data_IF_119448731489
#
_entry.id   IF_119448731489
#
_cell.length_a   1.000
_cell.length_b   1.000
_cell.length_c   1.000
_cell.angle_alpha   90.00
_cell.angle_beta   90.00
_cell.angle_gamma   90.00
#
_symmetry.space_group_name_H-M   'P 1'
#
loop_
_entity.id
_entity.type
_entity.pdbx_description
1 polymer ?
#
# COMPACT_ATOMS: atom_id res chain seq x y z
N UNK A 1 3.87 -32.87 21.07
CA UNK A 1 3.21 -32.07 19.70
C UNK A 1 3.26 -30.75 19.98
N UNK A 2 3.76 -29.63 18.34
CA UNK A 2 3.25 -28.60 18.46
C UNK A 2 2.37 -27.61 18.80
N UNK A 3 2.25 -26.68 19.32
CA UNK A 3 0.79 -25.95 19.62
C UNK A 3 0.68 -25.54 18.04
N UNK A 4 -0.75 -25.33 17.46
CA UNK A 4 -1.28 -24.59 16.39
C UNK A 4 -0.92 -23.02 16.86
N UNK A 5 -0.63 -22.16 15.94
CA UNK A 5 -1.02 -20.93 15.53
C UNK A 5 -1.97 -20.08 16.20
N UNK A 6 -1.76 -18.92 16.76
CA UNK A 6 -3.04 -18.01 17.03
C UNK A 6 -2.51 -16.53 17.27
N UNK A 7 -3.39 -15.84 17.17
CA UNK A 7 -3.32 -13.96 16.91
C UNK A 7 -2.64 -14.15 18.50
N UNK A 8 -1.52 -12.95 18.37
CA UNK A 8 -0.88 -12.40 19.78
C UNK A 8 -1.87 -11.37 20.08
N UNK A 9 -2.81 -11.33 19.90
CA UNK A 9 -4.20 -10.33 20.41
C UNK A 9 -5.29 -10.48 20.90
N UNK A 10 -6.04 -10.22 21.75
CA UNK A 10 -7.58 -11.13 22.08
C UNK A 10 -8.22 -9.70 21.70
N UNK A 11 -9.59 -9.90 21.68
CA UNK A 11 -10.83 -8.73 21.22
C UNK A 11 -11.11 -7.89 22.45
N UNK A 12 -11.29 -6.96 22.44
CA UNK A 12 -12.27 -5.70 23.30
C UNK A 12 -13.52 -5.21 23.18
N UNK A 13 -13.46 -5.12 21.40
CA UNK A 13 -14.57 -4.28 20.89
C UNK A 13 -14.85 -4.91 19.96
N UNK A 14 -16.28 -4.55 19.51
CA UNK A 14 -16.76 -5.37 18.40
C UNK A 14 -17.50 -4.28 17.67
N UNK A 15 -17.29 -4.58 16.07
CA UNK A 15 -18.49 -3.50 15.03
C UNK A 15 -19.28 -4.97 14.74
N UNK A 16 -20.46 -4.60 14.85
CA UNK A 16 -21.49 -5.78 13.96
C UNK A 16 -21.45 -5.67 12.46
N UNK A 17 -21.35 -6.61 11.77
CA UNK A 17 -21.34 -6.52 10.76
C UNK A 17 -22.32 -7.37 9.62
N UNK A 18 -23.30 -6.85 8.93
CA UNK A 18 -24.47 -7.75 8.55
C UNK A 18 -24.47 -8.27 6.92
N UNK A 19 -24.73 -9.26 6.66
CA UNK A 19 -24.87 -10.22 5.82
C UNK A 19 -25.76 -9.73 4.66
N UNK A 20 -25.81 -9.27 3.60
CA UNK A 20 -27.12 -8.96 2.65
C UNK A 20 -27.13 -10.18 1.83
N UNK A 21 -28.61 -10.12 1.19
CA UNK A 21 -29.00 -11.09 -0.01
C UNK A 21 -28.00 -10.66 -1.49
N UNK A 22 -28.66 -11.95 -2.11
CA UNK A 22 -27.90 -11.48 -3.28
C UNK A 22 -28.78 -10.36 -4.56
N UNK A 23 -29.93 -10.09 -4.12
CA UNK A 23 -31.23 -9.33 -4.87
C UNK A 23 -30.33 -8.12 -4.14
N UNK A 24 -30.17 -7.47 -2.86
CA UNK A 24 -29.22 -6.20 -2.27
C UNK A 24 -28.07 -6.09 -2.67
N UNK A 25 -27.27 -6.73 -3.27
CA UNK A 25 -25.92 -6.49 -3.68
C UNK A 25 -26.22 -5.68 -5.02
N UNK A 26 -27.54 -7.21 -5.96
CA UNK A 26 -27.33 -6.41 -7.20
C UNK A 26 -27.87 -5.00 -7.43
N UNK A 27 -28.73 -4.59 -6.33
CA UNK A 27 -29.46 -3.27 -6.87
C UNK A 27 -28.66 -2.52 -6.06
N UNK A 28 -27.47 -2.59 -4.91
CA UNK A 28 -26.33 -1.73 -4.25
C UNK A 28 -25.31 -1.38 -5.80
N UNK A 29 -24.92 -2.40 -6.34
CA UNK A 29 -23.54 -2.59 -7.47
C UNK A 29 -23.37 -1.66 -8.69
N UNK A 30 -25.23 -1.62 -9.07
CA UNK A 30 -25.94 -1.10 -10.08
C UNK A 30 -25.71 0.59 -9.44
N UNK A 31 -26.63 0.70 -8.41
CA UNK A 31 -26.65 2.05 -8.20
C UNK A 31 -25.03 2.90 -7.81
N UNK A 32 -24.28 1.61 -7.22
CA UNK A 32 -22.89 2.27 -7.35
C UNK A 32 -22.56 2.58 -9.01
N UNK A 33 -22.83 2.24 -9.69
CA UNK A 33 -22.27 2.42 -11.56
C UNK A 33 -20.97 1.53 -11.32
N UNK A 34 -21.44 -0.08 -10.82
CA UNK A 34 -20.47 -0.94 -10.66
C UNK A 34 -19.06 -0.72 -10.63
N UNK A 35 -18.75 0.68 -9.77
CA UNK A 35 -17.68 0.80 -8.62
C UNK A 35 -18.22 0.80 -7.42
N UNK A 36 -16.49 -0.02 -6.76
CA UNK A 36 -17.11 -0.44 -6.11
C UNK A 36 -16.86 0.63 -4.58
N UNK A 37 -15.71 1.58 -4.76
CA UNK A 37 -15.31 2.86 -4.29
C UNK A 37 -16.95 3.54 -4.03
N UNK A 38 -18.11 3.43 -4.47
CA UNK A 38 -19.48 4.12 -4.62
C UNK A 38 -20.42 3.15 -3.25
N UNK A 39 -19.79 1.92 -3.31
CA UNK A 39 -20.94 1.01 -2.45
C UNK A 39 -20.48 1.86 -0.88
N UNK A 40 -21.70 1.96 0.03
CA UNK A 40 -21.39 2.56 1.40
C UNK A 40 -21.09 1.46 2.73
N UNK A 41 -20.68 1.97 3.11
CA UNK A 41 -19.67 0.85 3.89
C UNK A 41 -20.98 -0.47 4.49
N UNK A 42 -21.93 0.53 4.70
CA UNK A 42 -22.92 -0.70 5.40
C UNK A 42 -23.66 -1.65 4.58
N UNK A 43 -23.39 -1.39 3.31
CA UNK A 43 -24.16 -2.62 2.81
C UNK A 43 -22.54 -3.47 1.94
N UNK A 44 -21.39 -3.67 2.73
CA UNK A 44 -20.36 -4.19 2.65
C UNK A 44 -20.73 -5.73 3.97
N UNK A 45 -20.27 -6.69 3.27
CA UNK A 45 -19.99 -7.86 4.71
C UNK A 45 -18.36 -7.88 4.62
N UNK A 46 -17.71 -7.83 4.23
CA UNK A 46 -16.23 -7.58 4.66
C UNK A 46 -15.71 -6.84 3.73
N UNK A 47 -14.91 -6.21 4.72
CA UNK A 47 -14.29 -4.92 3.35
C UNK A 47 -12.55 -5.18 3.22
N UNK A 48 -12.14 -5.48 2.36
CA UNK A 48 -10.81 -5.58 2.05
C UNK A 48 -10.32 -4.59 0.82
N UNK A 49 -11.04 -3.77 0.55
CA UNK A 49 -10.94 -2.20 -0.15
C UNK A 49 -9.30 -1.65 0.16
N UNK A 50 -8.94 -1.40 1.33
CA UNK A 50 -7.33 -1.11 1.56
C UNK A 50 -7.14 -1.24 3.38
N UNK A 51 -6.13 -1.41 3.37
CA UNK A 51 -5.97 -1.33 5.05
C UNK A 51 -5.22 -0.30 5.37
N UNK A 52 -5.95 0.93 4.58
CA UNK A 52 -5.40 2.03 4.88
C UNK A 52 -6.46 2.81 6.19
N UNK A 53 -5.73 2.89 7.34
CA UNK A 53 -6.74 3.63 8.26
C UNK A 53 -8.28 3.02 8.50
N UNK A 54 -7.96 1.42 8.23
CA UNK A 54 -9.47 0.59 8.29
C UNK A 54 -8.39 -0.65 9.84
N UNK A 55 -7.36 -0.40 10.11
CA UNK A 55 -7.12 -1.34 11.65
C UNK A 55 -7.66 -1.06 13.05
N UNK A 56 -7.33 -1.60 13.38
CA UNK A 56 -7.74 -1.46 15.02
C UNK A 56 -6.36 -1.08 15.59
N UNK A 57 -6.83 0.18 16.49
CA UNK A 57 -5.75 0.10 17.26
C UNK A 57 -6.05 -0.11 18.48
N UNK A 58 -4.79 -0.42 19.22
CA UNK A 58 -4.75 -1.54 21.03
C UNK A 58 -4.84 -0.19 21.56
N UNK A 59 -5.36 -0.88 22.93
CA UNK A 59 -5.93 -0.14 24.08
C UNK A 59 -4.83 0.38 24.75
N UNK A 60 -3.72 0.45 24.29
CA UNK A 60 -2.46 1.50 24.53
C UNK A 60 -2.42 2.37 23.66
N UNK A 61 -3.00 2.27 22.18
CA UNK A 61 -3.04 3.36 21.32
C UNK A 61 -4.32 4.30 21.84
N UNK A 62 -5.58 3.56 22.63
CA UNK A 62 -7.01 4.12 22.96
C UNK A 62 -6.45 5.04 24.18
N UNK A 63 -5.41 5.04 24.61
CA UNK A 63 -5.04 5.06 26.31
C UNK A 63 -4.18 6.65 25.64
N UNK A 64 -3.35 6.42 24.61
CA UNK A 64 -2.44 7.15 24.30
C UNK A 64 -3.66 8.21 23.37
N UNK A 65 -4.46 8.17 23.22
CA UNK A 65 -5.32 9.29 22.55
C UNK A 65 -6.35 9.86 23.49
N UNK A 66 -6.47 9.24 24.86
CA UNK A 66 -6.64 9.93 26.09
C UNK A 66 -6.56 11.31 26.63
N UNK A 67 -4.59 10.52 26.32
CA UNK A 67 -3.62 11.30 26.93
C UNK A 67 -2.65 12.76 25.88
N UNK A 68 -3.46 12.61 24.35
CA UNK A 68 -2.88 13.66 23.53
C UNK A 68 -3.52 15.21 23.82
N UNK A 69 -2.26 15.89 23.85
CA UNK A 69 -2.25 17.35 24.39
C UNK A 69 -3.08 18.11 22.92
N UNK A 70 -3.66 19.09 22.87
CA UNK A 70 -4.27 20.18 22.19
C UNK A 70 -3.49 21.41 21.76
N UNK A 71 -2.23 21.34 21.30
CA UNK A 71 -1.65 22.51 20.72
C UNK A 71 -1.61 22.56 19.71
N UNK A 72 -1.38 24.05 19.31
CA UNK A 72 -1.48 24.73 18.21
C UNK A 72 0.28 24.72 17.86
N UNK A 73 0.68 24.73 18.39
CA UNK A 73 2.53 24.73 18.75
C UNK A 73 2.95 23.93 19.63
N UNK A 74 4.02 23.31 19.56
CA UNK A 74 4.83 22.57 20.75
C UNK A 74 4.23 21.79 21.34
N UNK A 75 3.09 20.78 20.89
CA UNK A 75 2.52 19.45 21.57
C UNK A 75 3.66 18.46 22.30
N UNK A 76 3.27 18.34 23.11
CA UNK A 76 3.83 17.21 23.92
C UNK A 76 3.82 15.62 23.28
N UNK A 77 2.74 15.36 22.58
CA UNK A 77 2.54 14.48 21.50
C UNK A 77 3.35 14.27 20.39
N UNK A 78 3.29 15.59 19.66
CA UNK A 78 4.47 15.76 18.29
C UNK A 78 6.05 15.20 18.84
N UNK A 79 6.54 15.99 20.07
CA UNK A 79 7.79 15.32 20.73
C UNK A 79 7.98 13.55 20.93
N UNK A 80 6.47 13.27 21.59
CA UNK A 80 6.50 11.96 21.74
C UNK A 80 7.01 10.95 20.32
N UNK A 81 5.96 11.50 19.68
CA UNK A 81 6.14 11.06 17.91
C UNK A 81 7.28 11.38 17.34
N UNK A 82 7.84 12.35 17.34
CA UNK A 82 9.08 12.54 16.57
C UNK A 82 10.23 11.41 17.11
N UNK A 83 10.42 11.48 18.50
CA UNK A 83 11.52 11.01 19.45
C UNK A 83 11.40 9.37 19.10
N UNK A 84 10.01 8.80 18.85
CA UNK A 84 9.97 7.38 18.19
C UNK A 84 10.37 6.82 17.07
N UNK A 85 10.29 8.04 16.24
CA UNK A 85 10.59 8.23 15.00
C UNK A 85 11.88 8.00 14.47
N UNK A 86 12.69 9.02 15.54
CA UNK A 86 14.39 8.93 15.25
C UNK A 86 14.53 7.83 15.98
N UNK A 87 14.35 7.44 16.65
CA UNK A 87 14.34 5.75 17.72
C UNK A 87 14.51 4.83 16.60
N UNK A 88 13.23 4.09 15.63
CA UNK A 88 12.93 3.89 14.82
C UNK A 88 13.87 3.88 14.14
N UNK A 89 13.93 5.09 12.70
CA UNK A 89 15.08 5.18 11.37
C UNK A 89 16.06 6.02 11.47
N UNK A 90 16.41 6.36 12.68
CA UNK A 90 17.54 7.30 13.07
C UNK A 90 17.41 8.53 12.19
N UNK A 91 16.55 9.48 11.78
CA UNK A 91 15.80 10.85 11.08
C UNK A 91 15.77 11.46 12.03
N UNK A 92 16.25 12.93 12.26
CA UNK A 92 16.48 13.86 13.41
C UNK A 92 15.14 14.86 12.98
N UNK A 93 14.66 15.05 11.18
CA UNK A 93 14.15 16.14 11.14
C UNK A 93 12.52 15.35 10.56
N UNK A 94 11.59 15.72 11.49
CA UNK A 94 10.41 15.03 11.03
C UNK A 94 9.12 16.47 11.02
N UNK A 95 8.74 16.09 9.75
CA UNK A 95 7.24 17.14 9.23
C UNK A 95 5.77 16.14 9.44
N UNK A 96 5.37 16.37 10.51
CA UNK A 96 3.96 15.61 10.36
C UNK A 96 3.24 15.89 9.49
N UNK A 97 2.19 14.65 8.84
CA UNK A 97 0.68 15.65 7.95
C UNK A 97 -0.37 14.71 8.53
N UNK A 98 -1.62 15.04 7.88
CA UNK A 98 -2.73 13.97 8.17
C UNK A 98 -2.35 12.57 7.48
N UNK A 99 -2.04 12.70 6.64
CA UNK A 99 -1.73 11.20 5.97
C UNK A 99 -0.88 11.18 4.92
N UNK A 100 -0.01 9.75 4.23
CA UNK A 100 0.62 9.53 3.30
C UNK A 100 1.08 10.37 2.04
N UNK A 101 0.12 10.59 1.31
CA UNK A 101 -0.44 11.27 0.07
C UNK A 101 -0.03 12.92 0.18
N UNK A 102 -0.29 13.57 1.50
CA UNK A 102 0.37 14.78 2.66
C UNK A 102 1.62 14.85 2.38
N UNK A 103 2.29 13.89 2.63
CA UNK A 103 3.66 13.80 3.30
C UNK A 103 4.04 13.93 1.84
N UNK A 104 3.78 12.92 0.84
CA UNK A 104 4.31 13.45 -0.64
C UNK A 104 4.37 14.69 -1.40
N UNK A 105 3.25 15.35 -1.08
CA UNK A 105 2.77 16.39 -1.61
C UNK A 105 3.69 17.60 -1.17
N UNK A 106 3.93 17.89 0.12
CA UNK A 106 4.53 18.11 0.82
C UNK A 106 5.88 18.60 0.37
N UNK A 107 7.07 17.17 0.88
CA UNK A 107 7.87 17.21 0.37
C UNK A 107 8.37 16.74 -1.51
N UNK A 108 7.50 16.61 -2.18
CA UNK A 108 7.83 16.68 -3.93
C UNK A 108 7.49 18.16 -4.38
N UNK A 109 6.70 18.68 -3.57
CA UNK A 109 6.29 20.10 -3.91
C UNK A 109 8.18 20.80 -3.59
N UNK A 110 9.02 20.62 -2.65
CA UNK A 110 10.28 21.10 -2.81
C UNK A 110 11.47 20.63 -3.56
N UNK A 111 11.11 19.19 -3.83
CA UNK A 111 12.07 18.26 -4.63
C UNK A 111 11.82 18.02 -5.83
N UNK A 112 10.71 17.84 -6.47
CA UNK A 112 10.27 17.71 -8.11
C UNK A 112 10.00 18.85 -9.00
N UNK A 113 10.62 19.22 -9.85
CA UNK A 113 10.22 20.38 -10.65
C UNK A 113 9.86 19.44 -12.23
N UNK A 114 9.59 20.08 -13.02
CA UNK A 114 8.92 20.33 -14.49
C UNK A 114 10.12 19.36 -14.98
N UNK A 115 9.96 18.20 -15.56
CA UNK A 115 11.35 17.94 -16.84
C UNK A 115 11.87 16.53 -15.86
N UNK A 116 12.35 16.90 -14.84
CA UNK A 116 12.56 15.46 -13.79
C UNK A 116 12.18 14.45 -13.79
N UNK A 117 13.02 13.25 -13.67
CA UNK A 117 13.19 12.03 -13.44
C UNK A 117 13.02 11.16 -12.38
N UNK A 118 11.91 10.79 -11.37
CA UNK A 118 12.04 10.08 -10.80
C UNK A 118 12.29 8.45 -11.05
N UNK A 119 13.14 7.66 -10.86
CA UNK A 119 13.58 6.53 -11.13
C UNK A 119 12.99 5.63 -9.72
N UNK A 120 12.03 4.54 -9.59
CA UNK A 120 11.78 4.00 -8.65
C UNK A 120 11.25 2.42 -9.24
N UNK A 121 10.87 1.95 -7.49
CA UNK A 121 10.26 0.43 -7.93
C UNK A 121 9.00 0.23 -7.99
N UNK A 122 7.95 0.48 -9.59
CA UNK A 122 6.91 0.81 -9.55
C UNK A 122 5.73 1.58 -8.27
N UNK A 123 6.46 2.84 -8.65
CA UNK A 123 5.25 3.99 -7.63
C UNK A 123 4.15 3.49 -7.40
N UNK A 124 3.78 4.20 -5.99
CA UNK A 124 1.98 3.83 -5.52
C UNK A 124 1.42 4.96 -6.55
N UNK A 125 0.37 5.20 -6.71
CA UNK A 125 -0.76 5.70 -7.57
C UNK A 125 -0.67 6.87 -6.93
N UNK A 126 -0.47 7.26 -5.50
CA UNK A 126 -0.39 9.14 -5.29
C UNK A 126 0.82 9.76 -5.63
N UNK A 127 1.85 8.85 -5.45
CA UNK A 127 3.14 8.83 -5.86
C UNK A 127 3.92 9.35 -7.07
N UNK A 128 3.21 9.01 -8.09
CA UNK A 128 3.12 9.15 -9.32
C UNK A 128 2.11 9.84 -9.83
N UNK A 129 1.10 10.10 -8.67
CA UNK A 129 0.28 11.59 -9.29
C UNK A 129 0.65 12.75 -9.12
N UNK A 130 1.20 12.96 -8.12
CA UNK A 130 2.13 13.72 -7.40
C UNK A 130 3.45 14.31 -8.48
N UNK A 131 4.40 13.41 -8.81
CA UNK A 131 5.34 13.16 -9.58
C UNK A 131 4.94 13.93 -11.05
N UNK A 132 3.95 13.51 -11.82
CA UNK A 132 3.20 13.39 -12.67
C UNK A 132 2.68 14.81 -13.04
N UNK A 133 1.77 15.01 -12.10
CA UNK A 133 1.31 16.55 -11.60
C UNK A 133 1.98 17.73 -12.06
N UNK A 134 3.43 17.44 -11.54
CA UNK A 134 4.66 18.43 -11.75
C UNK A 134 4.92 18.48 -12.94
N UNK A 135 4.49 17.89 -14.13
CA UNK A 135 5.10 17.51 -15.41
C UNK A 135 7.00 17.08 -15.12
N UNK A 136 6.67 15.73 -14.50
CA UNK A 136 8.32 14.93 -14.08
C UNK A 136 7.05 13.55 -14.74
N UNK A 137 8.41 12.53 -14.70
CA UNK A 137 7.75 11.24 -15.22
C UNK A 137 8.53 10.56 -14.04
N UNK A 138 7.60 10.05 -13.49
CA UNK A 138 7.71 8.56 -12.64
C UNK A 138 8.10 7.16 -13.57
N UNK A 139 9.50 7.08 -13.28
CA UNK A 139 10.18 5.70 -14.28
C UNK A 139 10.04 4.84 -13.33
N UNK A 140 9.74 3.83 -13.58
CA UNK A 140 9.69 1.98 -13.37
C UNK A 140 11.06 1.34 -13.74
N UNK A 141 11.39 1.10 -12.25
CA UNK A 141 12.65 0.10 -12.30
C UNK A 141 12.55 -1.08 -11.95
N UNK A 142 11.44 -1.70 -11.40
CA UNK A 142 11.21 -2.53 -10.97
C UNK A 142 12.01 -4.00 -11.61
N UNK A 143 12.42 -5.07 -11.06
CA UNK A 143 12.80 -6.06 -11.51
C UNK A 143 11.48 -6.81 -12.40
N UNK A 144 12.50 -7.60 -13.65
CA UNK A 144 11.20 -8.07 -14.12
C UNK A 144 10.25 -9.23 -13.79
N UNK A 145 10.59 -9.77 -12.70
CA UNK A 145 10.11 -10.97 -12.48
C UNK A 145 8.64 -10.78 -11.21
N UNK A 146 8.92 -9.58 -11.24
CA UNK A 146 7.80 -9.03 -10.33
C UNK A 146 6.19 -8.87 -12.04
N UNK A 147 6.35 -9.12 -13.09
CA UNK A 147 5.73 -9.52 -13.80
C UNK A 147 4.90 -10.94 -14.13
N UNK A 148 5.92 -11.81 -13.40
CA UNK A 148 5.43 -12.89 -13.23
C UNK A 148 4.25 -13.27 -12.42
N UNK A 149 3.36 -13.20 -12.03
CA UNK A 149 2.50 -13.74 -11.10
C UNK A 149 2.58 -15.18 -10.65
N UNK A 150 2.74 -16.22 -10.90
CA UNK A 150 3.30 -17.49 -10.68
C UNK A 150 4.94 -17.83 -10.64
N UNK A 151 5.75 -17.07 -10.71
CA UNK A 151 7.04 -17.13 -10.09
C UNK A 151 7.37 -16.70 -8.65
N UNK A 152 7.70 -18.26 -8.30
CA UNK A 152 8.39 -17.82 -6.33
C UNK A 152 9.45 -17.35 -6.33
N UNK A 153 9.96 -16.20 -6.24
CA UNK A 153 11.20 -15.30 -5.60
C UNK A 153 10.70 -15.12 -4.64
N UNK A 154 11.62 -15.10 -3.60
CA UNK A 154 11.52 -14.30 -2.17
C UNK A 154 10.89 -12.33 -2.29
N UNK A 155 11.79 -11.91 -3.17
CA UNK A 155 11.65 -10.27 -3.19
C UNK A 155 11.37 -10.19 -4.68
N UNK A 156 10.23 -9.85 -5.19
CA UNK A 156 9.90 -9.45 -6.49
C UNK A 156 9.46 -7.75 -6.41
N UNK A 157 9.46 -7.17 -4.93
CA UNK A 157 9.24 -5.87 -4.79
C UNK A 157 10.69 -4.86 -5.17
N UNK A 158 11.89 -6.05 -5.20
CA UNK A 158 13.26 -5.00 -5.81
C UNK A 158 13.42 -4.20 -6.64
N UNK A 159 14.22 -3.45 -6.82
CA UNK A 159 14.69 -2.23 -7.76
C UNK A 159 15.81 -3.10 -8.91
N UNK A 160 15.37 -3.02 -10.22
CA UNK A 160 16.23 -3.57 -11.25
C UNK A 160 17.98 -2.65 -11.23
N UNK A 161 18.77 -2.96 -10.42
CA UNK A 161 20.32 -2.16 -10.51
C UNK A 161 20.37 -2.07 -11.92
N UNK A 162 20.15 -3.02 -12.87
CA UNK A 162 20.97 -2.20 -14.21
C UNK A 162 20.00 -0.88 -14.71
N UNK A 163 18.29 -1.34 -14.73
CA UNK A 163 17.41 -0.12 -14.76
C UNK A 163 17.79 0.92 -14.20
N UNK A 164 18.31 0.96 -13.45
CA UNK A 164 18.58 2.03 -12.52
C UNK A 164 19.66 3.14 -12.82
N UNK A 165 20.40 1.74 -13.33
CA UNK A 165 22.20 2.63 -13.34
C UNK A 165 21.61 3.18 -14.98
N UNK A 166 21.18 2.40 -15.94
CA UNK A 166 20.54 2.89 -17.07
C UNK A 166 20.06 4.35 -17.34
N UNK A 167 18.97 4.40 -16.12
CA UNK A 167 18.36 5.52 -16.00
C UNK A 167 19.32 6.40 -15.02
N UNK A 168 20.33 6.80 -14.48
CA UNK A 168 21.16 7.61 -14.30
C UNK A 168 21.59 8.16 -15.08
N UNK A 169 22.42 7.44 -16.03
CA UNK A 169 23.70 7.59 -16.64
C UNK A 169 22.41 8.44 -18.23
N UNK A 170 21.62 7.80 -18.36
CA UNK A 170 20.66 8.72 -19.23
C UNK A 170 20.17 10.11 -18.91
N UNK A 171 19.77 10.21 -17.66
CA UNK A 171 19.21 11.39 -17.46
C UNK A 171 19.54 12.27 -16.10
N UNK A 172 21.25 11.87 -15.51
CA UNK A 172 21.92 12.95 -14.84
C UNK A 172 20.95 13.60 -14.04
N UNK A 173 21.08 15.03 -14.35
CA UNK A 173 21.25 15.87 -13.55
C UNK A 173 19.42 15.76 -13.00
N UNK A 174 18.95 15.44 -14.33
CA UNK A 174 17.36 15.52 -14.34
C UNK A 174 16.86 14.65 -13.11
N UNK A 175 17.56 13.44 -12.31
CA UNK A 175 17.11 13.05 -11.51
C UNK A 175 17.43 13.63 -9.79
N UNK A 176 16.16 14.16 -9.51
CA UNK A 176 16.24 14.61 -8.27
C UNK A 176 16.18 13.70 -7.05
N UNK A 177 15.76 12.39 -6.73
CA UNK A 177 16.21 11.37 -6.27
C UNK A 177 15.75 10.45 -7.03
N UNK A 178 16.25 8.87 -6.06
CA UNK A 178 15.43 7.61 -6.23
C UNK A 178 14.61 7.43 -5.34
N UNK A 179 13.04 6.69 -5.57
CA UNK A 179 12.30 6.35 -4.61
C UNK A 179 12.47 5.20 -4.90
N UNK A 180 12.42 3.97 -3.12
CA UNK A 180 12.04 3.07 -3.26
C UNK A 180 10.53 2.63 -2.74
N UNK A 181 9.93 2.24 -2.67
CA UNK A 181 8.83 1.28 -2.21
C UNK A 181 8.64 0.20 -1.26
N UNK A 182 8.52 0.37 -0.43
CA UNK A 182 8.61 -0.87 0.84
C UNK A 182 7.26 -0.78 1.94
N UNK A 183 6.41 -2.30 1.57
CA UNK A 183 6.55 -3.21 0.23
C UNK A 183 6.24 -2.29 -0.87
N UNK A 184 6.67 -2.75 -2.01
CA UNK A 184 6.34 -2.68 -3.23
C UNK A 184 4.64 -2.48 -3.66
N UNK A 185 3.40 -1.84 -3.31
CA UNK A 185 2.22 -2.32 -3.19
C UNK A 185 1.70 -2.81 -4.79
N UNK A 186 2.42 -1.78 -5.53
CA UNK A 186 1.93 -2.29 -6.90
C UNK A 186 2.79 -3.79 -7.52
N UNK A 187 3.58 -3.93 -7.46
CA UNK A 187 4.24 -5.29 -7.33
C UNK A 187 3.31 -6.63 -6.64
N UNK A 188 1.91 -6.37 -6.54
CA UNK A 188 1.45 -6.88 -5.37
C UNK A 188 1.91 -7.24 -4.21
N UNK A 189 2.02 -6.18 -3.41
CA UNK A 189 2.65 -5.99 -2.11
C UNK A 189 4.00 -6.62 -1.87
N UNK A 190 4.93 -6.44 -2.83
CA UNK A 190 6.45 -7.38 -2.78
C UNK A 190 7.21 -6.70 -2.03
N UNK A 191 8.25 -7.51 -1.13
CA UNK A 191 8.86 -7.14 -0.10
C UNK A 191 10.26 -6.71 -0.70
N UNK A 192 11.66 -5.86 -0.71
CA UNK A 192 12.43 -5.76 -1.34
C UNK A 192 13.56 -5.95 -0.07
N UNK A 193 14.66 -6.90 -0.57
CA UNK A 193 16.03 -7.43 -0.24
C UNK A 193 16.89 -5.96 0.95
N UNK A 194 17.22 -6.22 2.14
CA UNK A 194 18.30 -5.60 2.53
C UNK A 194 19.33 -5.48 1.27
N UNK A 195 20.07 -6.41 0.57
CA UNK A 195 20.82 -6.61 -0.44
C UNK A 195 20.12 -5.51 -1.34
N UNK A 196 19.59 -5.61 -1.84
CA UNK A 196 18.58 -4.55 -3.07
C UNK A 196 19.01 -3.24 -2.46
N UNK A 197 18.61 -2.79 -1.08
CA UNK A 197 18.52 -1.59 -0.68
C UNK A 197 19.98 -1.07 -0.79
N UNK A 198 21.11 -2.02 -0.56
CA UNK A 198 22.28 -1.94 -0.48
C UNK A 198 22.90 -1.17 -1.83
N UNK A 199 21.97 -2.46 -2.83
CA UNK A 199 23.01 -1.77 -4.25
C UNK A 199 22.41 -0.71 -4.68
N UNK A 200 21.26 -0.43 -4.53
CA UNK A 200 20.08 1.03 -4.56
C UNK A 200 21.73 2.09 -4.03
N UNK A 201 21.57 2.00 -2.77
CA UNK A 201 22.61 2.84 -1.89
C UNK A 201 23.85 3.36 -2.62
N UNK A 202 24.36 2.23 -2.98
CA UNK A 202 26.17 2.07 -3.61
C UNK A 202 25.77 2.64 -4.97
N UNK A 203 24.84 2.11 -6.02
CA UNK A 203 24.38 2.99 -7.30
C UNK A 203 24.39 4.83 -6.92
N UNK A 204 23.44 4.70 -5.80
CA UNK A 204 23.16 6.48 -5.76
C UNK A 204 24.21 6.87 -5.34
N UNK A 205 25.09 6.62 -4.24
CA UNK A 205 26.53 7.37 -4.15
C UNK A 205 26.93 7.18 -5.06
N UNK A 206 27.43 6.56 -5.94
CA UNK A 206 28.20 6.51 -7.41
C UNK A 206 27.91 7.99 -8.20
N UNK A 207 26.47 7.86 -8.44
CA UNK A 207 26.10 9.19 -8.92
C UNK A 207 25.51 10.36 -8.40
N UNK A 208 25.84 10.13 -6.86
CA UNK A 208 25.33 11.63 -5.68
C UNK A 208 23.85 11.92 -6.00
N UNK A 209 23.31 10.88 -5.96
CA UNK A 209 21.93 11.03 -5.64
C UNK A 209 21.10 10.25 -4.41
N UNK A 210 20.25 11.35 -3.54
CA UNK A 210 19.58 10.65 -2.55
C UNK A 210 18.55 10.11 -2.85
N UNK A 211 18.27 8.92 -1.71
CA UNK A 211 17.38 7.99 -1.87
C UNK A 211 16.24 8.34 -0.88
N UNK A 212 15.11 8.42 -1.22
CA UNK A 212 13.86 8.46 -0.28
C UNK A 212 13.36 7.03 -0.60
N UNK A 213 12.34 6.82 1.07
CA UNK A 213 11.35 5.64 1.06
C UNK A 213 10.55 5.86 0.97
N UNK A 214 9.36 5.55 0.15
CA UNK A 214 7.78 5.05 0.64
C UNK A 214 7.70 4.03 1.56
N UNK A 215 7.68 4.75 3.09
CA UNK A 215 7.77 3.54 3.83
C UNK A 215 6.32 3.05 4.63
N UNK A 216 5.24 3.06 4.11
CA UNK A 216 3.62 2.90 4.43
C UNK A 216 3.73 1.60 5.18
N UNK A 217 4.82 0.72 4.27
CA UNK A 217 4.38 -0.65 5.13
C UNK A 217 6.11 -1.05 5.58
N UNK A 218 6.87 -0.49 6.02
CA UNK A 218 8.14 -0.12 5.97
C UNK A 218 8.67 -2.01 7.37
N UNK A 219 7.57 -1.95 8.19
CA UNK A 219 7.96 -3.09 9.24
C UNK A 219 7.64 -4.46 8.58
N UNK A 220 6.35 -4.52 7.81
CA UNK A 220 6.25 -5.79 6.92
C UNK A 220 7.41 -6.36 6.05
N UNK A 221 8.01 -4.72 5.70
CA UNK A 221 9.36 -5.04 4.90
C UNK A 221 10.61 -5.78 5.52
N UNK A 222 10.41 -5.40 6.92
CA UNK A 222 11.77 -5.55 7.74
C UNK A 222 11.15 -7.42 8.38
N UNK A 223 9.86 -7.52 8.19
CA UNK A 223 9.92 -8.86 8.62
C UNK A 223 10.36 -9.98 7.68
N UNK A 224 10.00 -9.72 6.41
CA UNK A 224 10.36 -10.30 5.40
C UNK A 224 11.72 -10.87 5.10
N UNK A 225 12.56 -9.19 5.18
CA UNK A 225 13.96 -9.46 5.14
C UNK A 225 14.24 -10.41 6.44
N UNK A 226 13.68 -10.43 7.65
CA UNK A 226 13.91 -11.32 9.11
C UNK A 226 13.67 -12.76 8.44
N UNK A 227 12.31 -13.13 7.50
CA UNK A 227 12.11 -14.38 7.78
C UNK A 227 12.72 -15.01 6.35
N UNK A 228 13.22 -14.24 4.84
CA UNK A 228 13.13 -14.94 4.10
C UNK A 228 14.98 -14.27 3.69
N UNK A 229 15.50 -13.74 4.12
CA UNK A 229 17.25 -12.94 3.74
C UNK A 229 18.20 -13.60 4.87
N UNK A 230 19.04 -13.98 4.20
CA UNK A 230 20.06 -14.91 4.71
C UNK A 230 21.08 -13.90 5.59
N UNK A 231 20.99 -14.42 7.11
CA UNK A 231 21.90 -13.31 8.11
C UNK A 231 21.07 -12.63 8.64
N UNK A 232 19.65 -12.54 8.51
CA UNK A 232 18.65 -11.68 9.53
C UNK A 232 17.84 -12.51 10.59
N UNK A 233 17.69 -13.93 10.49
CA UNK A 233 17.06 -14.30 11.27
C UNK A 233 17.14 -14.05 12.65
N UNK A 234 18.68 -13.70 13.18
CA UNK A 234 18.49 -13.60 14.55
C UNK A 234 18.56 -12.06 14.75
N UNK A 235 18.22 -11.43 13.90
CA UNK A 235 18.39 -10.04 14.07
C UNK A 235 16.75 -9.63 14.47
N UNK A 236 16.54 -9.07 15.06
CA UNK A 236 15.29 -7.92 16.23
C UNK A 236 14.55 -7.27 14.53
N UNK A 237 13.24 -6.98 14.29
CA UNK A 237 12.53 -6.36 13.33
C UNK A 237 13.03 -4.83 13.93
N UNK A 238 13.69 -4.38 14.48
CA UNK A 238 13.96 -2.76 15.19
C UNK A 238 15.21 -2.37 14.80
N UNK A 239 16.35 -3.62 14.73
CA UNK A 239 17.44 -3.71 14.56
C UNK A 239 17.41 -3.71 12.57
N UNK A 240 16.46 -4.77 11.99
CA UNK A 240 16.58 -4.37 10.76
C UNK A 240 16.15 -3.14 9.93
N UNK A 241 15.05 -2.60 10.82
CA UNK A 241 14.23 -1.25 10.72
C UNK A 241 15.53 -0.48 10.35
N UNK A 242 16.01 -0.17 11.68
CA UNK A 242 17.44 0.58 11.38
C UNK A 242 18.13 0.30 10.72
N UNK A 243 18.78 -0.73 10.16
CA UNK A 243 19.76 -0.89 8.83
C UNK A 243 19.27 -0.49 7.84
N UNK A 244 17.61 -0.52 7.52
CA UNK A 244 17.15 -0.20 6.19
C UNK A 244 16.97 1.44 6.12
N UNK A 245 16.65 2.05 6.73
CA UNK A 245 16.36 3.57 7.06
C UNK A 245 17.94 4.27 6.95
N UNK A 246 18.89 3.71 7.41
CA UNK A 246 20.44 3.84 7.31
C UNK A 246 20.97 4.30 5.95
N UNK A 247 20.26 3.43 5.27
CA UNK A 247 20.49 3.28 3.33
C UNK A 247 19.78 4.61 3.13
N UNK A 248 18.82 5.25 3.23
CA UNK A 248 17.88 6.43 2.58
C UNK A 248 18.66 7.93 3.78
N UNK A 249 17.83 8.94 2.68
CA UNK A 249 18.14 10.34 2.95
C UNK A 249 16.63 10.52 3.80
N UNK A 250 15.99 10.15 3.57
CA UNK A 250 14.70 10.59 3.71
C UNK A 250 13.88 9.56 3.62
N UNK A 251 12.31 9.53 4.44
CA UNK A 251 11.57 8.63 3.76
C UNK A 251 9.66 9.71 3.93
N UNK A 252 8.87 9.09 3.10
CA UNK A 252 7.36 9.27 3.01
C UNK A 252 6.88 8.21 3.85
N UNK A 253 5.85 8.44 4.94
CA UNK A 253 4.83 7.44 5.58
C UNK A 253 3.81 8.24 5.59
N UNK A 254 3.20 6.64 5.26
CA UNK A 254 1.10 6.84 5.31
C UNK A 254 1.26 5.92 6.52
N UNK A 255 1.12 6.51 7.76
CA UNK A 255 1.13 5.61 9.31
C UNK A 255 -0.30 4.94 9.27
N UNK A 256 -1.29 5.47 8.19
CA UNK A 256 -2.51 4.80 8.11
C UNK A 256 -2.45 3.00 7.82
N UNK A 257 -1.04 2.21 7.90
CA UNK A 257 -0.70 0.95 7.54
C UNK A 257 0.05 0.85 8.86
N UNK A 258 1.41 0.39 8.89
CA UNK A 258 2.28 0.10 9.82
C UNK A 258 2.48 0.93 11.05
N UNK A 259 1.72 2.08 10.86
CA UNK A 259 1.52 2.88 12.47
C UNK A 259 0.03 2.63 12.98
N UNK A 260 -0.52 1.51 12.20
CA UNK A 260 -2.00 0.87 13.11
C UNK A 260 -2.99 2.75 13.31
N UNK A 261 -3.01 3.27 12.81
CA UNK A 261 -3.78 4.38 13.35
C UNK A 261 -5.06 4.90 11.81
N UNK A 262 -6.03 5.61 12.41
CA UNK A 262 -7.20 5.68 11.08
C UNK A 262 -6.45 7.04 10.89
N UNK A 263 -5.69 7.76 11.31
CA UNK A 263 -5.20 9.12 10.42
C UNK A 263 -3.72 9.36 10.81
N UNK A 264 -3.36 9.90 9.95
CA UNK A 264 -1.67 10.07 10.03
C UNK A 264 -0.74 9.68 8.84
N UNK A 265 0.26 10.84 8.82
CA UNK A 265 1.15 10.24 8.15
C UNK A 265 2.70 11.45 8.74
N UNK A 266 3.63 11.26 8.19
CA UNK A 266 4.89 12.30 8.09
C UNK A 266 6.28 12.02 7.15
N UNK A 267 6.93 12.92 6.76
CA UNK A 267 8.06 13.08 6.46
C UNK A 267 9.41 13.16 7.38
N UNK A 268 10.44 12.15 7.50
CA UNK A 268 11.37 12.10 7.97
C UNK A 268 12.51 11.83 7.34
N UNK A 269 13.82 12.56 7.54
CA UNK A 269 14.94 12.71 6.87
C UNK A 269 15.94 13.41 7.98
N UNK A 270 17.19 12.68 7.42
CA UNK A 270 18.83 13.59 7.88
C UNK A 270 19.21 14.90 7.21
N UNK A 271 18.19 14.86 6.18
CA UNK A 271 19.04 16.10 5.35
C UNK A 271 18.27 17.16 5.78
N UNK A 272 18.53 18.32 6.89
CA UNK A 272 18.30 19.72 6.98
C UNK A 272 17.63 20.64 5.65
N UNK A 273 18.42 20.81 4.92
CA UNK A 273 18.14 21.00 3.38
C UNK A 273 16.59 21.00 3.13
N UNK A 274 16.33 19.82 2.89
CA UNK A 274 15.18 18.74 2.58
C UNK A 274 14.08 19.42 3.81
N UNK A 275 14.64 19.39 4.93
CA UNK A 275 13.43 19.96 6.32
C UNK A 275 13.08 21.48 5.80
N UNK A 276 13.90 22.47 5.81
CA UNK A 276 14.01 23.52 5.49
C UNK A 276 12.70 23.88 4.45
N UNK A 277 13.04 23.43 3.35
CA UNK A 277 12.46 23.76 2.23
C UNK A 277 11.38 23.31 1.80
N UNK A 278 10.63 22.15 2.63
CA UNK A 278 9.75 21.34 3.05
C UNK A 278 8.95 22.02 3.96
N UNK A 279 9.02 22.98 5.00
CA UNK A 279 8.51 23.76 5.91
C UNK A 279 7.29 24.91 5.46
N UNK A 280 7.80 25.54 4.00
CA UNK A 280 6.52 26.42 3.69
C UNK A 280 5.24 25.37 3.44
N UNK A 281 5.85 24.51 2.70
CA UNK A 281 5.07 23.63 2.08
C UNK A 281 4.00 23.06 2.60
N UNK A 282 4.10 22.54 4.00
CA UNK A 282 3.62 21.77 5.45
C UNK A 282 2.35 23.00 5.73
N UNK A 283 2.94 24.34 6.16
CA UNK A 283 2.53 25.20 6.61
C UNK A 283 1.51 25.35 5.65
N UNK A 284 1.69 25.41 4.35
CA UNK A 284 0.62 25.99 3.03
C UNK A 284 -0.60 25.12 3.45
N UNK A 285 -0.31 23.66 3.40
CA UNK A 285 -1.20 22.56 2.74
C UNK A 285 -1.90 21.74 4.25
N UNK A 286 -0.84 21.61 5.08
CA UNK A 286 -1.13 20.99 6.11
C UNK A 286 -1.46 21.36 7.44
N UNK A 287 -0.89 22.51 8.12
CA UNK A 287 -0.83 23.05 8.98
C UNK A 287 0.63 23.36 10.02
N UNK A 288 0.92 23.77 11.43
CA UNK A 288 1.65 24.63 11.58
C UNK A 288 2.68 22.95 12.09
N UNK A 289 4.21 22.87 11.83
CA UNK A 289 4.74 21.97 11.84
C UNK A 289 5.33 20.96 13.09
N UNK A 290 4.54 21.47 13.56
CA UNK A 290 4.24 20.31 14.92
C UNK A 290 3.18 20.28 15.53
N UNK A 291 2.32 20.00 14.08
CA UNK A 291 0.90 19.30 14.12
C UNK A 291 0.31 18.79 12.72
N UNK A 292 0.82 19.37 11.79
CA UNK A 292 0.43 18.94 10.48
C UNK A 292 -0.33 18.95 9.84
N UNK A 293 -1.73 19.23 9.79
CA UNK A 293 -3.03 18.62 9.99
C UNK A 293 -3.09 17.56 10.95
N UNK A 294 -2.77 17.15 12.04
CA UNK A 294 -2.99 15.93 13.08
C UNK A 294 -3.43 16.81 14.44
N UNK A 295 -4.41 16.26 14.86
CA UNK A 295 -4.66 16.77 16.44
C UNK A 295 -3.37 15.41 17.32
N UNK A 296 -3.09 15.93 18.23
CA UNK A 296 -2.29 15.02 19.47
C UNK A 296 -2.65 14.32 19.71
N UNK A 297 -3.62 13.88 19.71
CA UNK A 297 -4.64 12.52 20.51
C UNK A 297 -3.57 11.58 19.35
N UNK A 298 -4.37 11.84 17.99
CA UNK A 298 -3.97 11.02 16.94
C UNK A 298 -2.20 10.76 16.74
N UNK A 299 -1.52 11.84 16.86
CA UNK A 299 0.45 11.75 17.03
C UNK A 299 0.65 10.94 18.12
N UNK A 300 0.21 10.92 19.53
CA UNK A 300 0.16 10.43 20.43
C UNK A 300 -0.07 8.57 20.10
N UNK A 301 -1.39 8.41 19.53
CA UNK A 301 -1.65 7.06 19.21
C UNK A 301 -0.81 6.55 18.11
N UNK A 302 -0.02 7.49 17.70
CA UNK A 302 0.82 6.93 16.16
C UNK A 302 2.36 6.66 16.74
N UNK A 303 2.68 7.53 17.66
CA UNK A 303 3.82 6.81 18.49
C UNK A 303 3.76 5.76 18.75
N UNK A 304 2.56 5.04 19.39
CA UNK A 304 2.68 4.19 20.06
C UNK A 304 2.46 2.67 19.19
N UNK A 305 1.77 3.06 18.24
CA UNK A 305 1.29 2.07 17.08
C UNK A 305 2.65 1.62 16.04
N UNK A 306 3.94 2.82 15.80
CA UNK A 306 4.76 2.56 15.38
C UNK A 306 5.91 1.93 16.50
N UNK A 307 5.87 1.75 17.32
CA UNK A 307 6.43 0.99 18.25
C UNK A 307 5.97 -0.17 18.27
N UNK A 308 4.81 -0.59 18.53
CA UNK A 308 4.32 -2.06 18.51
C UNK A 308 4.28 -2.84 17.21
N UNK A 309 4.06 -2.33 16.31
CA UNK A 309 4.14 -2.59 15.27
C UNK A 309 5.58 -3.08 14.90
N UNK A 310 6.38 -2.81 15.45
CA UNK A 310 8.15 -3.28 15.26
C UNK A 310 8.05 -4.83 16.34
N UNK A 311 7.63 -5.07 17.24
CA UNK A 311 6.92 -6.42 17.87
C UNK A 311 6.97 -7.61 16.49
N UNK A 312 7.99 -8.56 16.76
CA UNK A 312 7.93 -9.54 15.84
C UNK A 312 6.33 -10.51 15.72
N UNK A 313 5.26 -10.64 17.23
CA UNK A 313 4.25 -11.55 17.10
C UNK A 313 3.33 -10.69 16.13
N UNK A 314 3.33 -9.27 16.29
CA UNK A 314 2.58 -8.61 15.61
C UNK A 314 2.56 -8.68 14.24
N UNK A 315 3.49 -8.77 13.73
CA UNK A 315 4.04 -8.74 12.14
C UNK A 315 3.83 -9.95 11.84
N UNK A 316 4.07 -11.58 12.82
CA UNK A 316 3.86 -12.84 12.57
C UNK A 316 2.55 -13.03 12.47
N UNK A 317 1.69 -12.50 13.13
CA UNK A 317 0.26 -12.77 12.97
C UNK A 317 -0.78 -11.59 11.97
N UNK A 318 0.27 -10.86 11.55
CA UNK A 318 -0.82 -9.86 10.43
C UNK A 318 -0.08 -11.07 8.90
N UNK A 319 0.65 -11.51 8.71
CA UNK A 319 1.40 -12.46 7.78
C UNK A 319 0.84 -13.33 7.96
N UNK A 320 0.42 -13.99 8.95
CA UNK A 320 -0.02 -15.31 8.83
C UNK A 320 -1.32 -15.02 8.41
N UNK A 321 -2.41 -14.28 8.74
CA UNK A 321 -3.77 -13.88 8.16
C UNK A 321 -3.46 -14.31 5.86
N UNK A 322 -2.39 -13.27 5.42
CA UNK A 322 -2.43 -13.33 4.35
C UNK A 322 -1.67 -14.74 3.66
N UNK A 323 -0.72 -15.35 4.21
CA UNK A 323 -0.47 -16.94 4.25
C UNK A 323 -1.28 -17.89 4.22
N UNK A 324 -2.43 -17.36 5.22
CA UNK A 324 -3.35 -18.99 4.98
C UNK A 324 -4.75 -18.41 4.05
N UNK A 325 -4.65 -17.22 3.79
CA UNK A 325 -5.83 -16.89 2.80
C UNK A 325 -5.01 -17.72 1.19
N UNK A 326 -3.75 -17.27 1.52
CA UNK A 326 -3.02 -17.95 0.17
C UNK A 326 -2.94 -19.43 0.42
N UNK A 327 -2.63 -20.49 0.83
CA UNK A 327 -3.32 -21.50 1.22
C UNK A 327 -4.56 -21.80 0.47
N UNK A 328 -5.15 -21.44 0.93
CA UNK A 328 -6.41 -21.95 0.88
C UNK A 328 -6.78 -21.42 -0.63
N UNK A 329 -6.53 -20.48 -1.17
CA UNK A 329 -6.21 -20.31 -2.30
C UNK A 329 -5.48 -21.42 -3.44
N UNK A 330 -4.25 -21.47 -3.32
CA UNK A 330 -3.67 -22.83 -3.39
C UNK A 330 -4.27 -24.22 -3.75
N UNK A 331 -4.95 -24.54 -2.51
CA UNK A 331 -6.19 -25.59 -2.23
C UNK A 331 -7.05 -25.57 -3.25
N UNK A 332 -7.28 -24.49 -4.00
CA UNK A 332 -8.75 -23.99 -4.75
C UNK A 332 -8.07 -24.03 -6.17
N UNK A 333 -6.92 -23.88 -6.13
CA UNK A 333 -6.13 -23.39 -7.98
C UNK A 333 -6.33 -22.34 -8.44
N UNK A 334 -6.61 -21.25 -7.25
CA UNK A 334 -6.66 -20.10 -8.08
C UNK A 334 -5.82 -19.50 -8.02
N UNK A 335 -5.65 -18.71 -8.98
CA UNK A 335 -3.99 -18.27 -8.94
C UNK A 335 -4.06 -16.57 -8.54
N UNK A 336 -3.20 -16.39 -8.13
CA UNK A 336 -2.58 -14.84 -7.66
C UNK A 336 -1.09 -14.60 -7.65
N UNK A 337 -0.73 -13.26 -7.12
CA UNK A 337 0.88 -12.70 -7.05
C UNK A 337 1.40 -13.74 -6.47
N UNK A 338 2.54 -14.77 -6.47
CA UNK A 338 2.99 -15.20 -5.82
C UNK A 338 4.77 -14.69 -5.29
N UNK A 339 5.56 -14.94 -4.43
CA UNK A 339 4.36 -15.60 -3.12
C UNK A 339 3.86 -14.57 -2.51
N UNK A 340 2.82 -15.17 -1.56
CA UNK A 340 2.05 -13.46 -0.97
C UNK A 340 3.00 -12.79 -0.29
N UNK A 341 1.93 -11.64 -0.61
CA UNK A 341 2.90 -10.37 -0.21
C UNK A 341 2.60 -9.92 1.75
N UNK A 342 2.90 -8.84 1.85
CA UNK A 342 2.31 -8.37 3.57
C UNK A 342 1.26 -7.98 3.50
N UNK A 343 0.30 -7.64 2.77
CA UNK A 343 -0.51 -6.99 3.00
C UNK A 343 -1.93 -7.50 2.44
N UNK A 344 -1.83 -8.23 1.76
CA UNK A 344 -3.18 -8.55 0.55
C UNK A 344 -2.72 -9.44 -0.09
N UNK A 345 -4.29 -10.26 -0.47
CA UNK A 345 -4.12 -11.03 -1.38
C UNK A 345 -4.22 -10.62 -3.65
N UNK A 346 -3.12 -10.99 -4.18
CA UNK A 346 -3.74 -10.13 -5.46
C UNK A 346 -3.86 -11.11 -6.23
N UNK A 347 -5.22 -11.86 -6.55
CA UNK A 347 -5.49 -12.36 -7.42
C UNK A 347 -5.52 -12.39 -9.05
N UNK A 348 -4.96 -12.91 -9.78
CA UNK A 348 -4.79 -12.89 -11.44
C UNK A 348 -5.33 -13.01 -12.43
N UNK A 349 -6.51 -11.67 -12.18
CA UNK A 349 -7.44 -12.12 -12.72
C UNK A 349 -7.59 -12.22 -14.37
N UNK A 350 -6.86 -12.58 -15.25
CA UNK A 350 -6.58 -12.61 -16.29
C UNK A 350 -6.24 -13.94 -16.24
N UNK A 351 -5.66 -14.65 -15.71
CA UNK A 351 -5.85 -16.25 -15.15
C UNK A 351 -6.77 -16.94 -14.59
N UNK A 352 -8.22 -15.78 -13.92
CA UNK A 352 -9.14 -16.78 -13.83
C UNK A 352 -10.24 -15.96 -15.14
N UNK A 353 -10.45 -15.37 -15.66
CA UNK A 353 -10.94 -14.80 -16.59
C UNK A 353 -10.53 -15.04 -17.85
N UNK A 354 -9.79 -16.36 -18.44
CA UNK A 354 -9.13 -15.92 -19.39
C UNK A 354 -9.67 -15.81 -20.64
N UNK A 355 -11.28 -15.64 -21.10
CA UNK A 355 -11.65 -15.34 -21.94
C UNK A 355 -12.48 -14.31 -22.01
N UNK A 356 -12.34 -13.40 -20.94
CA UNK A 356 -12.77 -11.86 -21.03
C UNK A 356 -11.76 -10.98 -21.64
N UNK A 357 -11.52 -10.03 -22.48
CA UNK A 357 -10.58 -9.34 -22.88
C UNK A 357 -10.11 -8.09 -22.16
N UNK A 358 -9.11 -7.73 -22.29
CA UNK A 358 -8.21 -7.12 -21.64
C UNK A 358 -9.63 -5.45 -21.01
N UNK A 359 -9.70 -5.28 -22.47
CA UNK A 359 -10.97 -4.22 -22.83
C UNK A 359 -11.87 -3.88 -21.92
N UNK A 360 -12.34 -5.35 -21.49
CA UNK A 360 -13.43 -5.46 -20.66
C UNK A 360 -12.91 -5.60 -19.19
N UNK A 361 -11.85 -5.29 -18.79
CA UNK A 361 -11.18 -4.92 -17.35
C UNK A 361 -11.71 -6.34 -16.73
N UNK A 362 -11.22 -7.61 -16.32
CA UNK A 362 -10.98 -8.40 -15.76
C UNK A 362 -10.87 -8.33 -14.55
N UNK A 363 -10.04 -7.59 -14.05
CA UNK A 363 -9.86 -7.40 -12.52
C UNK A 363 -10.82 -7.05 -11.94
N UNK A 364 -11.78 -5.30 -12.25
CA UNK A 364 -12.71 -5.01 -12.05
C UNK A 364 -13.96 -6.01 -11.89
N UNK A 365 -14.24 -6.88 -13.17
CA UNK A 365 -15.07 -7.58 -13.79
C UNK A 365 -15.06 -8.96 -11.92
N UNK A 366 -13.86 -9.15 -11.98
CA UNK A 366 -13.90 -10.35 -10.71
C UNK A 366 -14.23 -9.69 -9.74
N UNK A 367 -14.01 -8.56 -9.38
CA UNK A 367 -14.14 -7.10 -7.74
C UNK A 367 -15.43 -7.57 -7.87
N UNK A 368 -16.26 -7.30 -9.43
CA UNK A 368 -17.92 -6.87 -9.14
C UNK A 368 -19.01 -8.39 -8.51
N UNK A 369 -18.00 -9.69 -9.32
CA UNK A 369 -18.28 -10.73 -9.07
C UNK A 369 -18.13 -11.35 -7.23
N UNK A 370 -17.05 -11.06 -6.75
CA UNK A 370 -17.00 -11.24 -5.37
C UNK A 370 -17.60 -10.42 -4.57
N UNK A 371 -18.20 -9.61 -5.03
CA UNK A 371 -19.02 -8.80 -4.12
C UNK A 371 -20.54 -9.12 -4.42
N UNK A 372 -20.69 -9.31 -5.85
CA UNK A 372 -21.95 -10.19 -5.81
C UNK A 372 -22.44 -11.44 -5.20
N UNK A 373 -21.09 -11.80 -5.21
CA UNK A 373 -21.53 -13.37 -4.33
C UNK A 373 -21.27 -13.36 -3.28
N UNK A 374 -20.98 -12.91 -2.42
CA UNK A 374 -20.89 -12.82 -0.92
C UNK A 374 -20.45 -11.29 -0.03
N UNK A 375 -20.92 -10.04 -1.28
CA UNK A 375 -20.74 -8.69 -0.09
C UNK A 375 -19.09 -8.20 0.31
N UNK A 376 -18.01 -8.85 -0.25
CA UNK A 376 -16.89 -8.87 -0.24
C UNK A 376 -16.05 -7.40 -1.14
N UNK A 377 -15.50 -6.61 -0.68
CA UNK A 377 -15.48 -5.76 -1.54
C UNK A 377 -13.95 -5.18 -1.48
N UNK A 378 -13.37 -6.13 -2.21
CA UNK A 378 -11.81 -5.79 -3.12
C UNK A 378 -11.54 -4.93 -3.36
N UNK A 379 -10.41 -4.76 -4.55
CA UNK A 379 -10.33 -3.51 -5.00
C UNK A 379 -9.42 -3.86 -6.07
N UNK A 380 -9.62 -3.29 -7.74
CA UNK A 380 -8.95 -3.52 -9.21
C UNK A 380 -7.64 -2.93 -8.74
N UNK A 381 -6.63 -3.42 -8.93
CA UNK A 381 -5.17 -2.94 -9.27
C UNK A 381 -4.21 -2.95 -10.85
N UNK A 382 -5.31 -2.84 -11.61
CA UNK A 382 -4.83 -3.28 -12.81
C UNK A 382 -4.90 -1.96 -13.99
N UNK A 383 -5.93 -2.62 -15.23
CA UNK A 383 -6.04 -1.67 -16.05
C UNK A 383 -6.95 -0.27 -15.71
N UNK A 384 -8.07 -0.22 -14.95
CA UNK A 384 -8.63 1.16 -14.75
C UNK A 384 -7.35 1.82 -13.89
N UNK A 385 -7.16 1.58 -12.83
CA UNK A 385 -5.87 2.40 -12.20
C UNK A 385 -4.87 2.46 -12.74
N UNK A 386 -4.42 1.93 -14.00
CA UNK A 386 -3.65 2.54 -14.79
C UNK A 386 -3.47 3.60 -15.40
N UNK A 387 -4.44 3.96 -15.56
CA UNK A 387 -5.77 5.09 -16.15
C UNK A 387 -5.02 5.42 -17.87
N UNK A 388 -5.27 6.49 -18.22
CA UNK A 388 -4.93 6.76 -19.95
C UNK A 388 -3.53 7.06 -20.11
N UNK A 389 -3.24 6.94 -21.36
CA UNK A 389 -2.04 7.42 -22.00
C UNK A 389 -2.24 9.27 -21.68
N UNK A 390 -1.87 9.79 -20.92
CA UNK A 390 -2.02 11.37 -20.91
C UNK A 390 -1.84 12.61 -22.52
N UNK A 391 -1.50 11.74 -23.19
CA UNK A 391 -0.99 12.42 -24.47
C UNK A 391 -2.13 11.53 -25.66
N UNK A 392 -1.71 10.23 -25.78
CA UNK A 392 -2.60 9.92 -26.74
C UNK A 392 -4.31 8.73 -26.38
N UNK A 393 -4.18 9.23 -24.95
CA UNK A 393 -5.54 8.84 -24.47
C UNK A 393 -5.97 7.90 -24.27
N UNK A 394 -5.02 6.58 -24.76
CA UNK A 394 -5.56 5.10 -24.69
C UNK A 394 -5.25 4.68 -23.31
N UNK A 395 -5.67 3.60 -23.62
CA UNK A 395 -5.69 3.18 -22.05
C UNK A 395 -4.27 2.11 -21.59
N UNK A 396 -3.93 2.55 -20.70
CA UNK A 396 -2.80 1.93 -20.41
C UNK A 396 -2.99 0.64 -19.71
N UNK A 397 -1.91 -0.49 -20.56
CA UNK A 397 -2.11 -2.04 -19.89
C UNK A 397 -0.56 -2.38 -19.73
N UNK A 398 -0.78 -2.28 -18.54
CA UNK A 398 1.14 -2.28 -17.55
C UNK A 398 1.19 -3.74 -17.30
N UNK A 399 0.60 -4.97 -18.01
CA UNK A 399 0.80 -6.33 -17.76
C UNK A 399 0.39 -7.20 -16.63
N UNK A 400 -0.10 -6.20 -15.66
CA UNK A 400 -0.88 -6.53 -14.45
C UNK A 400 -2.07 -6.49 -14.54
N UNK A 401 -3.21 -7.61 -14.24
CA UNK A 401 -4.65 -6.83 -13.79
C UNK A 401 -5.24 -7.41 -12.40
N UNK A 402 -4.86 -7.52 -11.47
CA UNK A 402 -5.00 -7.90 -10.18
C UNK A 402 -6.42 -7.52 -9.68
N UNK A 403 -6.86 -8.67 -9.10
CA UNK A 403 -8.30 -8.26 -7.74
C UNK A 403 -7.31 -8.21 -6.71
N UNK A 404 -7.03 -7.05 -5.72
CA UNK A 404 -5.89 -7.06 -4.25
C UNK A 404 -7.71 -7.37 -3.35
N UNK A 405 -7.41 -7.54 -2.65
CA UNK A 405 -7.90 -8.10 -1.39
C UNK A 405 -6.96 -7.49 0.23
N UNK A 406 -7.14 -6.21 0.33
CA UNK A 406 -5.90 -5.77 1.24
C UNK A 406 -7.04 -6.08 2.94
N UNK A 407 -6.07 -6.47 3.57
CA UNK A 407 -6.65 -7.45 4.57
C UNK A 407 -6.39 -5.93 5.60
N UNK A 408 -7.31 -5.72 6.56
CA UNK A 408 -7.38 -4.31 7.51
C UNK A 408 -6.31 -5.09 9.04
N UNK A 409 -5.51 -4.38 9.70
CA UNK A 409 -4.78 -5.23 10.49
C UNK A 409 -5.69 -5.15 12.07
N UNK A 410 -5.39 -6.62 12.42
CA UNK A 410 -6.27 -6.78 13.59
C UNK A 410 -7.79 -6.72 13.46
N UNK A 411 -8.58 -6.67 12.42
CA UNK A 411 -9.93 -6.83 11.89
C UNK A 411 -10.62 -8.09 12.05
N UNK A 412 -9.76 -8.82 11.01
CA UNK A 412 -10.80 -10.05 10.43
C UNK A 412 -10.11 -10.95 11.16
N UNK A 413 -10.69 -12.20 11.47
CA UNK A 413 -10.10 -13.63 11.38
C UNK A 413 -9.84 -14.80 10.73
N UNK A 414 -9.46 -15.77 11.19
CA UNK A 414 -9.32 -17.31 9.64
C UNK A 414 -10.21 -17.21 9.47
N UNK A 415 -11.37 -17.29 10.39
CA UNK A 415 -12.64 -17.90 9.44
C UNK A 415 -13.36 -16.50 8.49
N UNK A 416 -12.64 -15.58 8.83
CA UNK A 416 -13.24 -14.40 7.41
C UNK A 416 -12.31 -14.82 6.34
N UNK A 417 -11.29 -14.95 6.53
CA UNK A 417 -10.31 -15.40 4.99
C UNK A 417 -10.92 -17.16 4.91
N UNK A 418 -11.25 -18.21 5.42
CA UNK A 418 -11.96 -19.10 4.80
C UNK A 418 -13.40 -18.87 4.26
N UNK A 419 -13.97 -17.63 4.59
CA UNK A 419 -15.23 -17.04 3.94
C UNK A 419 -14.59 -16.60 2.52
N UNK A 420 -13.85 -15.64 2.79
CA UNK A 420 -13.34 -15.25 1.36
C UNK A 420 -12.81 -16.04 0.42
N UNK A 421 -11.80 -16.98 0.72
CA UNK A 421 -11.14 -18.03 0.15
C UNK A 421 -12.16 -18.91 -0.77
N UNK A 422 -13.74 -19.26 0.41
CA UNK A 422 -15.19 -20.40 -0.30
C UNK A 422 -15.67 -19.26 -1.55
N UNK A 423 -15.99 -18.04 -0.96
CA UNK A 423 -16.42 -16.97 -2.02
C UNK A 423 -15.79 -16.98 -3.58
N UNK A 424 -14.54 -16.83 -3.36
CA UNK A 424 -13.83 -16.84 -4.53
C UNK A 424 -14.06 -18.25 -5.29
N UNK A 425 -13.53 -19.25 -4.53
CA UNK A 425 -14.14 -20.98 -5.25
C UNK A 425 -15.47 -21.01 -6.24
N UNK A 426 -16.31 -20.02 -5.39
CA UNK A 426 -17.68 -19.91 -5.91
C UNK A 426 -17.65 -19.26 -7.23
N UNK A 427 -17.29 -18.02 -7.34
CA UNK A 427 -16.95 -17.25 -8.34
C UNK A 427 -15.72 -18.64 -9.43
N UNK A 428 -14.57 -18.75 -9.07
CA UNK A 428 -13.93 -19.01 -9.94
C UNK A 428 -14.51 -20.76 -10.88
N UNK A 429 -15.73 -21.48 -9.92
CA UNK A 429 -16.21 -22.50 -10.21
C UNK A 429 -17.19 -22.32 -11.39
N UNK A 430 -17.53 -20.91 -11.75
CA UNK A 430 -18.87 -20.50 -12.50
C UNK A 430 -18.17 -19.29 -13.58
N UNK A 431 -16.65 -19.39 -13.47
CA UNK A 431 -16.18 -18.46 -14.25
C UNK A 431 -16.37 -18.03 -15.86
N UNK A 432 -16.75 -19.30 -16.40
CA UNK A 432 -17.14 -19.56 -17.69
C UNK A 432 -18.53 -19.27 -18.27
N UNK A 433 -19.41 -19.14 -16.97
CA UNK A 433 -20.51 -18.01 -17.22
C UNK A 433 -20.20 -16.53 -16.89
N UNK A 434 -19.64 -16.08 -16.86
CA UNK A 434 -19.18 -14.45 -16.47
C UNK A 434 -19.00 -14.55 -18.10
N UNK A 435 -19.05 -14.11 -19.21
CA UNK A 435 -18.99 -14.01 -20.81
C UNK A 435 -18.87 -12.79 -20.50
N UNK A 436 -18.99 -11.51 -20.32
CA UNK A 436 -18.68 -10.44 -20.28
C UNK A 436 -17.87 -9.63 -19.28
N UNK A 437 -16.96 -8.26 -19.39
CA UNK A 437 -17.07 -7.66 -18.32
C UNK A 437 -17.90 -6.58 -18.21
N UNK A 438 -16.75 -5.10 -18.38
CA UNK A 438 -17.57 -3.96 -17.90
C UNK A 438 -16.53 -2.91 -19.40
N UNK A 439 -17.64 -2.17 -19.43
CA UNK A 439 -17.18 -0.63 -20.05
C UNK A 439 -17.23 0.35 -19.33
N UNK A 440 -16.48 1.58 -19.99
CA UNK A 440 -16.06 3.12 -18.99
C UNK A 440 -17.67 3.47 -19.51
N UNK A 441 -18.62 4.16 -18.81
CA UNK A 441 -19.86 4.80 -19.22
C UNK A 441 -18.96 6.48 -19.25
N UNK A 442 -18.39 6.58 -18.05
CA UNK A 442 -18.12 7.92 -18.03
C UNK A 442 -16.90 7.99 -16.85
N UNK A 443 -15.51 8.57 -17.08
CA UNK A 443 -14.28 8.68 -16.52
C UNK A 443 -14.16 10.32 -15.96
N UNK A 444 -13.34 10.30 -14.91
CA UNK A 444 -12.34 11.51 -14.52
C UNK A 444 -11.26 11.99 -15.34
N UNK A 445 -10.93 12.83 -15.57
CA UNK A 445 -9.87 12.76 -16.68
C UNK A 445 -8.31 13.08 -16.01
N UNK A 446 -8.59 12.17 -14.71
CA UNK A 446 -7.38 12.08 -13.80
C UNK A 446 -7.83 10.79 -12.64
N UNK A 447 -7.12 9.95 -12.10
CA UNK A 447 -7.03 9.35 -10.83
C UNK A 447 -8.90 8.68 -11.45
N UNK A 448 -9.07 8.41 -12.34
CA UNK A 448 -10.37 7.67 -12.58
C UNK A 448 -10.71 6.29 -12.18
N UNK A 449 -10.09 5.45 -11.74
CA UNK A 449 -10.46 4.72 -10.61
C UNK A 449 -10.67 5.03 -9.83
N UNK A 450 -10.93 5.43 -9.01
CA UNK A 450 -11.79 5.90 -7.73
C UNK A 450 -13.47 6.90 -8.30
N UNK A 451 -13.53 7.32 -9.27
CA UNK A 451 -14.72 8.14 -9.53
C UNK A 451 -15.64 7.33 -11.21
N UNK A 452 -15.03 6.65 -11.63
CA UNK A 452 -15.54 5.73 -12.99
C UNK A 452 -16.67 5.42 -12.97
N UNK A 453 -17.61 5.31 -13.99
CA UNK A 453 -18.90 4.77 -13.68
C UNK A 453 -19.30 4.25 -14.93
N UNK A 454 -18.99 2.44 -14.77
CA UNK A 454 -19.14 1.66 -15.40
C UNK A 454 -20.65 0.75 -15.72
N UNK A 455 -20.86 0.08 -17.19
CA UNK A 455 -21.92 -0.44 -17.53
C UNK A 455 -21.62 -2.12 -17.16
N UNK A 456 -22.29 -3.19 -17.32
CA UNK A 456 -22.06 -4.37 -17.75
C UNK A 456 -22.54 -4.44 -19.53
N UNK A 457 -21.73 -5.19 -19.75
CA UNK A 457 -21.67 -5.73 -21.02
C UNK A 457 -22.37 -6.45 -21.42
N UNK A 458 -23.23 -6.64 -21.85
CA UNK A 458 -25.12 -7.94 -21.97
C UNK A 458 -24.51 -7.70 -23.74
N UNK A 459 -25.27 -9.29 -24.10
CA UNK A 459 -25.15 -9.65 -25.28
C UNK A 459 -26.23 -9.04 -26.23
#
# INVERSE_FOLDING_TARGET
MELPFAESWKIKMVEPIRRSTREEREQWIKEAHYNVFQIKAEQVYIDLLTDSGTGSMSDRQWAGVMLGDESYAGATSFFKLKETITRLTGFEYVIPTHQGRAAENVLFSYLVHEGDIVPGNSHFDTTKGHIEGRKATALDCTVDDAKDTQLEVPFKGNVDPKKLEEALKKYGDKVPFIIVTITNNTAGGQPVSMQNLKEVRAIADKYGKPVVFDSARFAENAYFIKTREEGYKDKTIKEITKEMFALADGMTMSAKKDGIVNMGGFIATKRQDWYEGAKGYCVQFEGYLTYGGMNGRDMNALAIGLAENTEFDNLQTRIHQVEYLASLLDEYGIPYQRPAGGHAIFVDAPKVLTHVPKEEFPAQTLTIELYLEAGIRGCEIGYLLADRDPITRENRFNGLDLLRLAIPRRVYTDNHMAVIAAALKNVFDRRMQITHGVRIAWEAPLMRHFTVQLERITD
#
